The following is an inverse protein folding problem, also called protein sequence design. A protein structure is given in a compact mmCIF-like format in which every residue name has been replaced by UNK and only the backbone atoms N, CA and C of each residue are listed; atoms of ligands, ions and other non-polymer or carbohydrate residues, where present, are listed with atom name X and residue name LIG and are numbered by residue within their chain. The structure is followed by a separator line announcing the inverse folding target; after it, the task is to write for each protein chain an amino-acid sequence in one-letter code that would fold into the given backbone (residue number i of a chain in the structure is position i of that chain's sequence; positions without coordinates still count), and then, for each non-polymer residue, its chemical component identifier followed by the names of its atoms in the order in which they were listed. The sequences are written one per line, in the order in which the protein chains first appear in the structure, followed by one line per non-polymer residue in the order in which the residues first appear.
data_IF_656707563050
#
_entry.id   IF_656707563050
#
_cell.length_a   1.000
_cell.length_b   1.000
_cell.length_c   1.000
_cell.angle_alpha   90.00
_cell.angle_beta   90.00
_cell.angle_gamma   90.00
#
_symmetry.space_group_name_H-M   'P 1'
#
loop_
_entity.id
_entity.type
_entity.pdbx_description
1 polymer ?
#
# COMPACT_ATOMS: atom_id res chain seq x y z
N UNK A 1 -30.02 9.81 -10.63
CA UNK A 1 -29.36 8.89 -10.65
C UNK A 1 -28.29 9.42 -9.24
N UNK A 2 -27.93 8.75 -8.84
CA UNK A 2 -26.32 8.12 -8.21
C UNK A 2 -25.34 8.67 -8.69
N UNK A 3 -24.63 9.64 -8.49
CA UNK A 3 -23.10 10.01 -9.02
C UNK A 3 -22.34 8.87 -9.36
N UNK A 4 -21.76 8.21 -10.19
CA UNK A 4 -21.37 7.25 -10.60
C UNK A 4 -19.56 7.77 -9.92
N UNK A 5 -19.47 8.17 -8.51
CA UNK A 5 -18.22 8.05 -7.97
C UNK A 5 -17.38 6.56 -7.59
N UNK A 6 -16.13 6.55 -8.83
CA UNK A 6 -15.17 5.80 -8.24
C UNK A 6 -14.38 6.08 -6.89
N UNK A 7 -14.07 5.77 -5.73
CA UNK A 7 -13.22 6.43 -5.26
C UNK A 7 -11.90 5.16 -4.64
N UNK A 8 -11.34 5.27 -5.48
CA UNK A 8 -9.45 5.10 -5.07
C UNK A 8 -9.55 4.85 -3.91
N UNK A 9 -8.27 3.81 -3.57
CA UNK A 9 -8.07 3.68 -2.38
C UNK A 9 -6.93 5.34 -1.77
N UNK A 10 -7.14 5.70 -0.46
CA UNK A 10 -6.47 6.63 0.20
C UNK A 10 -5.61 6.40 1.02
N UNK A 11 -4.29 6.49 0.47
CA UNK A 11 -3.21 5.55 1.45
C UNK A 11 -2.90 6.23 3.20
N UNK A 12 -3.44 7.40 3.12
CA UNK A 12 -3.48 8.18 4.24
C UNK A 12 -4.63 7.92 5.39
N UNK A 13 -5.35 6.87 4.33
CA UNK A 13 -6.53 6.92 5.42
C UNK A 13 -6.18 5.64 6.31
N UNK A 14 -6.26 6.00 7.56
CA UNK A 14 -5.29 5.00 8.91
C UNK A 14 -6.49 4.31 9.50
N UNK A 15 -7.74 4.22 9.03
CA UNK A 15 -8.64 2.94 9.01
C UNK A 15 -7.98 1.83 8.22
N UNK A 16 -7.49 1.93 7.35
CA UNK A 16 -7.12 0.61 6.26
C UNK A 16 -5.38 0.85 6.08
N UNK A 17 -4.90 1.90 6.35
CA UNK A 17 -3.21 2.15 6.59
C UNK A 17 -2.79 2.77 7.74
N UNK A 18 -2.91 1.49 8.84
CA UNK A 18 -2.36 2.17 10.22
C UNK A 18 -1.58 2.46 10.61
N UNK A 19 -0.52 3.56 11.12
CA UNK A 19 0.02 3.18 12.28
C UNK A 19 0.74 2.11 12.75
N UNK A 20 2.02 1.54 13.28
CA UNK A 20 2.16 0.67 13.97
C UNK A 20 1.38 0.74 15.42
N UNK A 21 1.22 1.68 16.15
CA UNK A 21 0.28 1.48 17.21
C UNK A 21 -1.01 1.36 17.27
N UNK A 22 -1.27 1.38 16.26
CA UNK A 22 -2.95 1.43 16.05
C UNK A 22 -3.36 -0.30 15.92
N UNK A 23 -2.03 -1.18 15.30
CA UNK A 23 -1.56 -2.21 15.06
C UNK A 23 -2.61 -3.26 16.04
N UNK A 24 -3.66 -4.19 15.94
CA UNK A 24 -3.85 -5.26 17.02
C UNK A 24 -2.76 -6.29 17.66
N UNK A 25 -2.61 -6.20 18.28
CA UNK A 25 -1.86 -7.55 19.14
C UNK A 25 -2.44 -9.14 18.36
N UNK A 26 -0.97 -9.94 18.21
CA UNK A 26 -0.93 -10.73 17.43
C UNK A 26 -1.79 -12.11 18.82
N UNK A 27 -1.90 -12.29 19.97
CA UNK A 27 -2.40 -12.68 20.70
C UNK A 27 -3.78 -12.19 21.51
N UNK A 28 -4.28 -10.88 21.13
CA UNK A 28 -5.65 -10.12 21.89
C UNK A 28 -6.46 -10.50 19.91
N UNK A 29 -7.89 -10.73 20.52
CA UNK A 29 -8.78 -10.16 19.40
C UNK A 29 -9.51 -8.35 19.61
N UNK A 30 -9.28 -7.71 18.37
CA UNK A 30 -10.03 -6.40 18.52
C UNK A 30 -11.40 -6.38 17.69
N UNK A 31 -11.85 -6.05 18.10
CA UNK A 31 -13.56 -6.13 17.03
C UNK A 31 -13.46 -4.46 16.16
N UNK A 32 -12.39 -3.95 16.10
CA UNK A 32 -11.81 -3.24 15.15
C UNK A 32 -11.36 -3.72 14.47
N UNK A 33 -10.45 -4.81 14.16
CA UNK A 33 -10.28 -5.19 12.97
C UNK A 33 -10.98 -6.85 12.40
N UNK A 34 -11.78 -7.47 13.72
CA UNK A 34 -11.66 -8.97 13.51
C UNK A 34 -13.56 -8.52 14.00
N UNK A 35 -14.47 -9.59 13.30
CA UNK A 35 -16.01 -10.13 13.25
C UNK A 35 -15.83 -11.32 13.84
N UNK A 36 -16.71 -11.76 14.87
CA UNK A 36 -17.31 -12.80 14.90
C UNK A 36 -18.05 -13.48 13.93
N UNK A 37 -18.45 -14.92 13.57
CA UNK A 37 -18.83 -15.50 12.37
C UNK A 37 -20.23 -16.56 13.02
N UNK A 38 -21.37 -16.69 12.47
CA UNK A 38 -22.18 -17.71 12.90
C UNK A 38 -22.29 -18.93 13.56
N UNK A 39 -20.62 -18.96 13.42
CA UNK A 39 -20.15 -20.55 13.64
C UNK A 39 -19.48 -20.19 14.50
N UNK A 40 -18.73 -19.30 15.03
CA UNK A 40 -18.35 -19.07 16.17
C UNK A 40 -16.59 -18.11 15.74
N UNK A 41 -16.22 -19.06 14.45
CA UNK A 41 -14.84 -18.47 14.35
C UNK A 41 -14.98 -16.86 14.16
N UNK A 42 -13.80 -16.33 14.60
CA UNK A 42 -13.27 -15.05 14.37
C UNK A 42 -12.40 -15.04 12.88
N UNK A 43 -13.24 -13.80 12.20
CA UNK A 43 -11.87 -13.21 10.58
C UNK A 43 -11.79 -11.98 10.76
N UNK A 44 -11.22 -11.59 10.07
CA UNK A 44 -11.31 -10.14 9.61
C UNK A 44 -12.36 -9.13 9.37
N UNK A 45 -12.75 -8.50 9.60
CA UNK A 45 -14.05 -7.56 9.20
C UNK A 45 -14.05 -6.56 8.01
N UNK A 46 -12.57 -6.16 7.88
CA UNK A 46 -12.04 -5.45 6.72
C UNK A 46 -10.51 -5.72 6.36
N UNK A 47 -10.05 -4.96 5.27
CA UNK A 47 -9.21 -5.34 4.78
C UNK A 47 -7.64 -3.93 5.71
N UNK A 48 -6.57 -4.54 5.96
CA UNK A 48 -5.14 -3.95 6.72
C UNK A 48 -4.33 -3.74 5.63
N UNK A 49 -3.56 -2.48 5.38
CA UNK A 49 -1.89 -2.67 5.38
C UNK A 49 -1.52 -1.86 6.59
N UNK A 50 -0.20 -2.39 6.69
CA UNK A 50 1.47 -1.66 7.48
C UNK A 50 2.08 -1.13 6.07
N UNK A 51 2.33 -0.01 6.60
CA UNK A 51 3.37 0.59 5.68
C UNK A 51 4.68 1.37 6.26
N UNK A 52 5.76 0.72 6.05
CA UNK A 52 6.85 1.42 6.75
C UNK A 52 8.35 1.52 5.87
N UNK A 53 8.89 2.70 5.82
CA UNK A 53 10.30 3.19 4.84
C UNK A 53 11.16 1.91 5.62
N UNK A 54 12.14 1.16 5.11
CA UNK A 54 13.32 0.73 5.51
C UNK A 54 14.23 1.74 5.44
N UNK A 55 15.10 1.64 6.98
CA UNK A 55 15.92 2.63 7.13
C UNK A 55 17.03 1.73 7.78
N UNK A 56 17.35 0.67 7.97
CA UNK A 56 17.91 -0.47 8.56
C UNK A 56 18.23 -1.93 8.17
N UNK A 57 18.86 -2.57 7.51
CA UNK A 57 18.64 -3.90 7.05
C UNK A 57 19.76 -4.74 7.86
N UNK A 58 19.28 -5.55 8.52
CA UNK A 58 20.59 -7.08 9.54
C UNK A 58 19.79 -8.04 8.76
N UNK A 59 20.37 -8.41 8.64
CA UNK A 59 20.80 -10.61 8.23
C UNK A 59 21.82 -11.31 8.15
N UNK A 60 22.18 -11.04 10.03
CA UNK A 60 22.94 -12.25 10.10
C UNK A 60 22.83 -13.69 10.78
N UNK A 61 21.21 -13.55 11.42
CA UNK A 61 21.28 -14.69 11.46
C UNK A 61 19.49 -15.01 10.40
N UNK A 62 18.77 -14.00 10.51
CA UNK A 62 17.49 -13.79 9.84
C UNK A 62 17.29 -12.74 8.91
N UNK A 63 16.73 -12.25 8.20
CA UNK A 63 16.59 -10.69 7.48
C UNK A 63 15.36 -10.50 8.74
N UNK A 64 15.72 -9.42 9.50
CA UNK A 64 15.25 -8.20 10.04
C UNK A 64 15.79 -6.49 9.38
N UNK A 65 14.50 -6.39 9.45
CA UNK A 65 14.30 -4.63 8.99
C UNK A 65 13.91 -3.67 10.03
N UNK A 66 14.60 -2.68 10.38
CA UNK A 66 13.91 -1.82 10.85
C UNK A 66 13.62 -0.75 10.23
N UNK A 67 12.17 -0.28 10.26
CA UNK A 67 11.25 0.15 9.52
C UNK A 67 10.92 1.68 10.16
N UNK A 68 10.84 2.39 9.49
CA UNK A 68 9.80 4.17 9.86
C UNK A 68 8.50 3.98 9.38
N UNK A 69 7.67 3.70 10.56
CA UNK A 69 6.34 3.70 9.58
C UNK A 69 5.89 5.36 9.37
N UNK A 70 4.63 5.58 9.36
CA UNK A 70 3.99 6.58 8.82
C UNK A 70 4.05 7.92 10.04
N UNK A 71 3.87 7.60 11.09
CA UNK A 71 3.56 8.29 12.11
C UNK A 71 5.39 8.85 12.90
N UNK A 72 6.41 8.09 12.42
CA UNK A 72 7.66 7.94 12.54
C UNK A 72 8.11 7.32 13.46
N UNK A 73 7.79 6.05 13.84
CA UNK A 73 8.01 5.00 14.44
C UNK A 73 9.21 4.33 14.20
N UNK A 74 10.07 4.03 14.43
CA UNK A 74 11.21 3.03 14.06
C UNK A 74 10.60 1.51 15.08
N UNK A 75 10.57 0.30 13.79
CA UNK A 75 9.70 -0.75 14.35
C UNK A 75 10.63 -1.72 13.35
N UNK A 76 11.46 -2.74 14.52
CA UNK A 76 11.88 -3.99 14.02
C UNK A 76 10.98 -4.47 13.21
N UNK A 77 11.23 -5.34 11.81
CA UNK A 77 10.30 -6.55 10.84
C UNK A 77 11.18 -7.57 11.01
N UNK A 78 10.72 -8.78 11.38
CA UNK A 78 11.71 -10.32 11.92
C UNK A 78 10.44 -10.69 10.76
N UNK A 79 11.87 -11.66 9.52
CA UNK A 79 11.23 -12.47 8.97
C UNK A 79 11.45 -13.86 9.22
N UNK A 80 10.23 -14.92 9.74
CA UNK A 80 10.35 -16.15 10.33
C UNK A 80 9.80 -17.20 9.06
N UNK A 81 9.87 -17.10 8.24
CA UNK A 81 9.65 -18.28 6.92
C UNK A 81 11.32 -19.34 7.36
N UNK A 82 11.07 -20.51 6.73
CA UNK A 82 11.88 -21.51 6.45
C UNK A 82 13.51 -21.02 6.10
N UNK A 83 13.68 -20.46 5.14
CA UNK A 83 15.02 -19.34 4.72
C UNK A 83 15.22 -18.46 5.52
N UNK A 84 14.36 -17.93 6.39
CA UNK A 84 14.88 -17.05 7.11
C UNK A 84 15.20 -15.33 6.22
N UNK A 85 14.26 -15.58 5.74
CA UNK A 85 14.11 -14.34 4.61
C UNK A 85 15.38 -13.88 3.31
N UNK A 86 15.84 -14.99 3.04
CA UNK A 86 16.67 -15.14 1.70
C UNK A 86 16.18 -15.09 0.85
N UNK A 87 14.29 -15.45 0.50
CA UNK A 87 13.66 -15.44 -0.66
C UNK A 87 13.45 -14.09 -1.03
N UNK A 88 13.49 -12.97 -0.06
CA UNK A 88 13.50 -11.79 -0.50
C UNK A 88 14.20 -11.39 -1.26
N UNK A 89 15.07 -11.49 -1.53
CA UNK A 89 16.23 -11.30 -2.66
C UNK A 89 17.33 -9.42 -2.05
N UNK A 90 18.30 -9.56 -2.75
CA UNK A 90 19.72 -8.55 -1.94
C UNK A 90 18.94 -7.14 -2.65
N UNK A 91 18.46 -7.83 -3.90
CA UNK A 91 17.88 -6.13 -4.47
C UNK A 91 16.61 -5.53 -3.92
N UNK A 92 15.66 -6.41 -3.27
CA UNK A 92 14.25 -5.65 -2.07
C UNK A 92 15.34 -5.34 -1.20
N UNK A 93 15.87 -5.53 -0.45
CA UNK A 93 16.32 -5.70 0.88
C UNK A 93 17.58 -4.31 0.72
N UNK A 94 17.04 -2.58 0.84
CA UNK A 94 17.93 -1.73 0.23
C UNK A 94 17.11 -0.42 1.51
N UNK A 95 17.68 0.45 1.91
CA UNK A 95 17.53 1.64 2.81
C UNK A 95 16.47 2.43 1.52
N UNK A 96 15.62 3.02 2.25
CA UNK A 96 14.47 3.76 1.45
C UNK A 96 13.71 3.10 0.57
N UNK A 97 13.93 1.69 0.49
CA UNK A 97 12.10 1.35 0.10
C UNK A 97 11.39 0.68 0.95
N UNK A 98 9.88 0.45 0.57
CA UNK A 98 9.18 0.59 1.46
C UNK A 98 8.13 -0.81 1.35
N UNK A 99 8.02 -1.76 2.79
CA UNK A 99 7.76 -2.49 2.79
C UNK A 99 6.05 -1.95 3.22
N UNK A 100 5.45 -3.33 2.57
CA UNK A 100 3.77 -3.20 2.56
C UNK A 100 3.20 -4.51 3.63
N UNK A 101 2.72 -4.86 4.31
CA UNK A 101 1.82 -5.63 4.92
C UNK A 101 0.87 -5.79 5.07
N UNK A 102 0.30 -6.71 4.05
CA UNK A 102 -1.10 -7.11 4.87
C UNK A 102 -1.70 -7.54 6.26
N UNK A 103 -2.64 -7.62 6.55
CA UNK A 103 -3.10 -8.00 7.95
C UNK A 103 -1.90 -8.49 9.06
N UNK A 104 -0.92 -7.41 9.32
CA UNK A 104 -0.10 -6.88 9.92
C UNK A 104 -0.72 -6.72 11.46
N UNK A 105 -0.02 -7.00 11.97
CA UNK A 105 -0.38 -7.53 13.93
C UNK A 105 0.95 -7.04 14.82
N UNK A 106 0.99 -6.63 16.03
CA UNK A 106 1.95 -6.16 17.01
C UNK A 106 2.80 -7.75 17.62
N UNK A 107 3.95 -8.05 17.72
CA UNK A 107 4.56 -9.17 17.86
C UNK A 107 5.30 -8.49 19.21
N UNK A 108 5.38 -9.61 20.47
CA UNK A 108 6.51 -9.23 21.26
C UNK A 108 7.38 -10.50 21.11
N UNK A 109 8.48 -9.97 21.02
CA UNK A 109 9.78 -10.86 20.51
C UNK A 109 10.37 -11.56 22.13
N UNK A 110 11.25 -12.62 21.54
CA UNK A 110 11.97 -13.18 23.01
C UNK A 110 13.35 -11.86 23.54
N UNK A 111 13.84 -11.24 22.90
CA UNK A 111 14.30 -9.82 23.37
C UNK A 111 13.30 -8.61 23.97
N UNK A 112 12.45 -9.29 24.23
CA UNK A 112 11.97 -8.07 24.85
C UNK A 112 11.32 -6.79 23.83
N UNK A 113 12.00 -6.74 22.71
CA UNK A 113 11.04 -5.73 21.62
C UNK A 113 9.79 -6.17 21.19
N UNK A 114 9.45 -5.15 20.70
CA UNK A 114 7.77 -4.78 20.05
C UNK A 114 8.07 -4.77 18.44
N UNK A 115 7.65 -5.53 17.94
CA UNK A 115 7.44 -5.34 16.26
C UNK A 115 6.54 -6.14 15.34
N UNK A 116 6.85 -6.49 14.20
CA UNK A 116 6.08 -7.50 12.93
C UNK A 116 7.22 -8.66 13.16
N UNK A 117 6.72 -9.48 13.30
CA UNK A 117 7.21 -11.30 13.05
C UNK A 117 6.07 -11.42 11.53
N UNK A 118 6.52 -12.02 11.21
CA UNK A 118 6.48 -11.86 9.59
C UNK A 118 6.89 -14.12 9.24
N UNK A 119 5.87 -14.42 8.82
CA UNK A 119 6.38 -16.03 8.38
C UNK A 119 5.51 -16.87 6.99
N UNK A 120 4.94 -15.26 6.14
CA UNK A 120 4.43 -15.82 5.10
C UNK A 120 4.52 -14.95 4.25
N UNK A 121 5.39 -14.82 3.24
CA UNK A 121 6.12 -13.43 2.50
C UNK A 121 4.91 -13.07 1.20
N UNK A 122 3.59 -14.15 0.75
CA UNK A 122 2.23 -13.74 -0.08
C UNK A 122 2.21 -12.68 0.60
N UNK A 123 2.11 -12.33 1.93
CA UNK A 123 1.34 -11.02 2.96
C UNK A 123 1.83 -9.69 2.47
N UNK A 124 3.61 -10.01 2.57
CA UNK A 124 4.34 -8.59 2.61
C UNK A 124 5.20 -8.57 0.95
N UNK A 125 5.06 -7.31 0.60
CA UNK A 125 5.75 -7.10 -0.71
C UNK A 125 6.92 -5.75 -0.53
N UNK A 126 7.68 -5.55 -0.45
CA UNK A 126 8.84 -4.24 -0.39
C UNK A 126 9.11 -3.88 -2.05
N UNK A 127 8.41 -2.34 -2.25
CA UNK A 127 8.45 -1.48 -3.06
C UNK A 127 9.39 -0.53 -3.72
N UNK A 128 10.39 -0.59 -4.81
CA UNK A 128 11.26 0.41 -4.73
C UNK A 128 11.16 2.15 -4.49
N UNK A 129 10.88 2.25 -4.24
CA UNK A 129 9.92 4.06 -3.34
C UNK A 129 9.88 3.87 -2.27
N UNK A 130 9.98 5.36 -1.25
CA UNK A 130 10.14 5.69 0.20
C UNK A 130 8.97 5.92 0.46
N UNK A 131 8.46 6.05 1.90
CA UNK A 131 7.26 5.96 2.00
C UNK A 131 6.60 7.24 2.03
N UNK A 132 7.73 8.39 1.72
CA UNK A 132 6.83 10.26 1.54
C UNK A 132 6.23 9.90 0.07
N UNK A 133 7.22 9.11 -0.92
CA UNK A 133 7.22 9.25 -2.48
C UNK A 133 6.08 8.67 -2.49
N UNK A 134 5.66 7.72 -1.88
CA UNK A 134 4.51 6.65 -2.09
C UNK A 134 3.13 7.14 -1.13
N UNK A 135 3.64 7.82 -0.25
CA UNK A 135 1.81 8.89 0.24
C UNK A 135 1.75 10.17 -0.69
N UNK A 136 2.86 10.82 -1.22
CA UNK A 136 2.45 11.85 -2.19
C UNK A 136 1.91 11.17 -3.60
N UNK A 137 2.23 10.20 -4.09
CA UNK A 137 1.76 9.65 -4.85
C UNK A 137 0.56 9.14 -4.88
N UNK A 138 -0.19 8.98 -3.59
CA UNK A 138 -1.48 8.79 -3.37
C UNK A 138 -1.85 9.91 -3.17
N UNK A 139 -1.41 11.60 -2.85
CA UNK A 139 -2.22 12.16 -3.16
C UNK A 139 -2.32 12.59 -4.74
N UNK A 140 -1.88 12.03 -5.39
CA UNK A 140 -2.14 12.87 -6.62
C UNK A 140 -2.66 11.84 -7.43
N UNK A 141 -3.32 10.45 -6.70
CA UNK A 141 -3.72 9.58 -7.25
C UNK A 141 -5.59 10.08 -6.92
N UNK A 142 -5.25 10.91 -5.65
CA UNK A 142 -6.72 11.10 -5.14
C UNK A 142 -7.28 12.50 -5.97
N UNK A 143 -6.68 13.82 -6.46
CA UNK A 143 -6.30 14.19 -6.89
C UNK A 143 -7.12 14.22 -8.71
N UNK A 144 -6.16 13.43 -9.21
CA UNK A 144 -5.78 13.28 -10.82
C UNK A 144 -6.77 11.89 -11.42
N UNK A 145 -6.71 11.20 -10.36
CA UNK A 145 -7.46 9.86 -10.96
C UNK A 145 -8.61 9.42 -10.62
N UNK A 146 -9.17 9.71 -9.16
CA UNK A 146 -10.69 9.48 -8.51
C UNK A 146 -11.55 10.46 -9.69
N UNK A 147 -12.53 9.52 -9.45
CA UNK A 147 -13.85 10.15 -10.29
C UNK A 147 -14.97 11.15 -9.83
N UNK A 148 -15.10 11.61 -9.84
CA UNK A 148 -16.09 12.83 -8.84
C UNK A 148 -17.19 13.43 -10.25
N UNK A 149 -18.49 13.42 -10.01
CA UNK A 149 -19.59 13.84 -10.98
C UNK A 149 -19.34 13.42 -12.43
N UNK A 150 -18.54 12.13 -12.56
CA UNK A 150 -18.12 11.90 -13.98
C UNK A 150 -16.96 12.59 -14.56
N UNK A 151 -16.22 13.25 -13.81
CA UNK A 151 -15.04 13.97 -14.23
C UNK A 151 -14.13 13.47 -13.62
N UNK A 152 -12.79 13.85 -14.13
CA UNK A 152 -11.28 13.71 -13.76
C UNK A 152 -11.09 14.69 -13.98
N UNK A 153 -9.70 14.89 -13.48
CA UNK A 153 -9.11 16.28 -13.23
C UNK A 153 -7.22 16.12 -13.72
N UNK A 154 -7.50 16.76 -15.15
CA UNK A 154 -6.14 16.59 -16.10
C UNK A 154 -5.07 16.43 -15.02
N UNK A 155 -3.78 15.74 -15.38
CA UNK A 155 -2.83 15.95 -14.08
C UNK A 155 -1.83 16.68 -14.73
N UNK A 156 -2.24 17.62 -16.52
CA UNK A 156 -1.08 18.10 -16.59
C UNK A 156 -1.27 19.84 -16.50
N UNK A 157 -2.99 20.15 -16.52
CA UNK A 157 -3.22 21.57 -16.40
C UNK A 157 -4.17 21.68 -15.60
N UNK A 158 -4.47 20.69 -14.73
CA UNK A 158 -5.42 20.68 -13.64
C UNK A 158 -6.67 21.01 -13.74
N UNK A 159 -7.57 20.96 -14.67
CA UNK A 159 -8.79 21.19 -15.39
C UNK A 159 -9.66 19.80 -15.23
N UNK A 160 -10.51 20.22 -14.79
CA UNK A 160 -11.82 19.09 -14.43
C UNK A 160 -12.36 19.11 -15.90
N UNK A 161 -12.67 17.27 -16.30
CA UNK A 161 -13.53 17.19 -17.67
C UNK A 161 -13.49 15.78 -17.45
N UNK A 162 -15.12 15.63 -18.22
CA UNK A 162 -15.36 13.92 -18.51
C UNK A 162 -14.70 13.52 -19.90
N UNK A 163 -13.75 14.12 -21.04
CA UNK A 163 -13.45 13.72 -21.85
C UNK A 163 -11.88 14.32 -21.62
N UNK A 164 -11.47 13.27 -20.82
CA UNK A 164 -9.65 12.94 -20.97
C UNK A 164 -9.09 11.61 -21.77
N UNK A 165 -8.07 11.93 -22.00
CA UNK A 165 -7.42 10.80 -22.95
C UNK A 165 -6.66 10.02 -21.50
N UNK A 166 -6.57 8.37 -21.60
CA UNK A 166 -6.11 8.12 -20.49
C UNK A 166 -4.45 7.88 -20.69
N UNK A 167 -3.73 7.47 -19.76
CA UNK A 167 -2.58 7.65 -19.80
C UNK A 167 -2.25 5.46 -20.15
N UNK A 168 -1.64 5.31 -21.45
CA UNK A 168 -1.98 3.52 -22.13
C UNK A 168 -0.98 2.83 -20.68
N UNK A 169 0.04 3.64 -20.04
CA UNK A 169 1.01 2.84 -19.57
C UNK A 169 0.96 2.74 -18.16
N UNK A 170 0.35 3.37 -17.28
CA UNK A 170 -0.15 3.16 -15.94
C UNK A 170 -1.90 3.18 -15.56
N UNK A 171 -2.51 3.72 -16.85
CA UNK A 171 -3.88 3.95 -16.27
C UNK A 171 -4.11 4.37 -15.57
N UNK A 172 -3.81 5.42 -14.74
CA UNK A 172 -4.37 6.25 -13.74
C UNK A 172 -4.10 7.39 -13.94
N UNK A 173 -3.49 8.31 -14.53
CA UNK A 173 -3.50 9.78 -14.99
C UNK A 173 -4.06 10.09 -16.29
N UNK A 174 -4.62 11.27 -16.33
CA UNK A 174 -5.30 11.61 -17.68
C UNK A 174 -5.03 12.57 -17.95
N UNK A 175 -5.51 13.29 -19.32
CA UNK A 175 -5.08 14.64 -20.23
C UNK A 175 -5.90 15.13 -21.18
N UNK A 176 -6.15 16.44 -21.05
CA UNK A 176 -6.85 17.42 -22.05
C UNK A 176 -6.52 16.64 -23.69
N UNK A 177 -4.91 16.68 -23.74
CA UNK A 177 -4.42 17.14 -25.20
C UNK A 177 -2.91 16.32 -24.86
N UNK A 178 -2.76 16.10 -25.35
CA UNK A 178 -1.06 15.78 -26.40
C UNK A 178 0.05 16.44 -25.31
N UNK A 179 -0.09 17.73 -25.57
CA UNK A 179 0.38 19.25 -24.66
C UNK A 179 0.42 18.87 -23.22
N UNK A 180 -0.88 18.65 -22.52
CA UNK A 180 -1.18 17.93 -21.13
C UNK A 180 -0.29 16.86 -21.15
N UNK A 181 -0.21 15.86 -21.70
CA UNK A 181 0.38 14.86 -21.04
C UNK A 181 2.06 15.02 -20.97
N UNK A 182 2.52 15.79 -22.39
CA UNK A 182 3.90 15.79 -22.11
C UNK A 182 4.37 16.99 -21.04
N UNK A 183 4.08 17.67 -20.71
CA UNK A 183 3.87 19.01 -19.35
C UNK A 183 3.67 17.94 -18.25
N UNK A 184 2.56 17.27 -17.85
CA UNK A 184 2.64 16.23 -17.11
C UNK A 184 3.75 15.12 -16.61
N UNK A 185 4.21 14.45 -17.85
CA UNK A 185 5.27 13.79 -17.99
C UNK A 185 6.86 14.66 -17.39
N UNK A 186 7.06 15.44 -17.64
CA UNK A 186 8.09 16.31 -17.54
C UNK A 186 8.46 17.10 -16.43
N UNK A 187 7.26 17.80 -16.07
CA UNK A 187 6.89 18.79 -15.05
C UNK A 187 6.53 18.49 -13.73
N UNK A 188 5.10 17.52 -13.72
CA UNK A 188 4.61 17.14 -12.90
C UNK A 188 5.09 15.69 -12.60
N UNK A 189 6.14 15.50 -12.48
CA UNK A 189 6.57 14.13 -12.27
C UNK A 189 5.67 12.70 -12.61
N UNK A 190 5.46 12.97 -13.48
CA UNK A 190 3.99 11.66 -13.95
C UNK A 190 5.72 10.64 -14.75
N UNK A 191 6.35 11.00 -15.01
CA UNK A 191 7.68 10.27 -15.70
C UNK A 191 8.02 8.58 -14.44
N UNK A 192 8.20 9.84 -13.34
CA UNK A 192 8.78 8.71 -12.15
C UNK A 192 7.30 7.70 -11.81
N UNK A 193 6.24 8.24 -11.54
CA UNK A 193 5.27 8.31 -10.61
C UNK A 193 4.75 6.86 -12.20
N UNK A 194 4.62 7.06 -12.74
CA UNK A 194 4.35 5.91 -13.70
C UNK A 194 5.07 4.62 -14.16
N UNK A 195 6.15 4.83 -13.21
CA UNK A 195 7.12 3.65 -13.11
C UNK A 195 6.61 2.61 -12.33
N UNK A 196 6.47 3.40 -11.23
CA UNK A 196 5.54 2.36 -9.73
C UNK A 196 4.03 2.08 -10.23
N UNK A 197 3.53 3.10 -10.70
CA UNK A 197 1.99 2.44 -11.30
C UNK A 197 2.00 1.85 -12.18
N UNK A 198 2.80 1.06 -13.00
CA UNK A 198 3.04 -0.06 -13.75
C UNK A 198 3.01 -1.44 -13.14
N UNK A 199 3.42 -1.31 -11.49
CA UNK A 199 3.41 -2.32 -10.88
C UNK A 199 2.07 -3.08 -10.55
N UNK A 200 1.86 -3.91 -11.09
CA UNK A 200 0.24 -4.70 -10.53
C UNK A 200 0.12 -4.62 -8.74
N UNK A 201 1.05 -5.12 -8.05
CA UNK A 201 0.91 -5.09 -7.03
C UNK A 201 0.88 -3.47 -6.13
N UNK A 202 1.87 -2.47 -6.24
CA UNK A 202 0.99 -1.31 -6.40
C UNK A 202 -0.13 -0.71 -6.87
N UNK A 203 -0.34 -0.62 -7.90
CA UNK A 203 -1.84 -0.18 -8.59
C UNK A 203 -3.03 -1.12 -8.34
N UNK A 204 -2.55 -2.43 -7.77
CA UNK A 204 -3.77 -3.42 -7.31
C UNK A 204 -4.30 -2.60 -5.73
N UNK A 205 -3.28 -1.79 -4.32
CA UNK A 205 -4.19 -1.44 -3.69
C UNK A 205 -4.87 -0.31 -3.63
N UNK A 206 -4.69 0.28 -4.73
CA UNK A 206 -6.04 1.47 -5.31
C UNK A 206 -7.56 0.48 -5.53
N UNK A 207 -7.36 -0.03 -5.70
CA UNK A 207 -8.99 -0.58 -6.48
C UNK A 207 -9.43 -1.84 -5.28
N UNK A 208 -8.74 -1.76 -4.47
CA UNK A 208 -9.49 -2.75 -3.22
C UNK A 208 -10.38 -2.21 -2.63
N UNK A 209 -11.25 -3.10 -2.33
CA UNK A 209 -12.43 -2.54 -1.55
C UNK A 209 -12.24 -2.78 0.19
N UNK A 210 -12.32 -2.01 0.45
CA UNK A 210 -11.41 -1.97 2.01
C UNK A 210 -12.29 -2.06 3.08
N UNK A 211 -13.40 -2.17 3.07
CA UNK A 211 -14.74 -2.45 3.29
C UNK A 211 -15.42 -3.79 3.40
N UNK A 212 -14.60 -4.30 2.56
CA UNK A 212 -15.20 -5.34 2.05
C UNK A 212 -14.80 -6.69 2.38
N UNK A 213 -14.37 -7.56 3.57
CA UNK A 213 -13.96 -8.43 3.33
C UNK A 213 -15.17 -9.95 3.48
N UNK A 214 -14.19 -10.59 2.37
CA UNK A 214 -14.99 -12.06 1.86
C UNK A 214 -13.69 -13.19 1.89
N UNK A 215 -12.30 -13.22 1.94
CA UNK A 215 -11.12 -13.66 2.27
C UNK A 215 -10.03 -12.71 2.13
N UNK A 216 -8.85 -13.47 3.11
CA UNK A 216 -7.33 -12.80 3.00
C UNK A 216 -6.91 -12.48 1.40
N UNK A 217 -6.44 -10.99 1.39
CA UNK A 217 -5.12 -10.58 0.30
C UNK A 217 -4.16 -10.75 0.57
N UNK A 218 -3.69 -11.22 -1.01
CA UNK A 218 -1.94 -11.34 -1.07
C UNK A 218 -1.17 -10.66 -1.78
N UNK A 219 -0.19 -11.23 -1.81
CA UNK A 219 0.74 -10.90 -3.41
C UNK A 219 0.80 -12.16 -4.09
N UNK A 220 1.10 -12.03 -5.63
CA UNK A 220 0.46 -10.81 -6.64
C UNK A 220 -0.80 -10.54 -6.32
N UNK A 221 -1.44 -9.77 -5.74
CA UNK A 221 -2.75 -8.74 -6.42
C UNK A 221 -3.25 -9.40 -7.26
N UNK A 222 -4.23 -10.23 -7.47
CA UNK A 222 -4.77 -10.71 -9.02
C UNK A 222 -6.31 -10.34 -8.94
N UNK A 223 -6.24 -9.80 -10.45
CA UNK A 223 -7.83 -9.90 -9.96
C UNK A 223 -8.54 -8.25 -9.62
N UNK A 224 -8.09 -7.53 -9.55
CA UNK A 224 -8.46 -6.29 -9.23
C UNK A 224 -8.84 -5.36 -10.69
N UNK A 225 -9.92 -5.90 -11.49
CA UNK A 225 -10.06 -5.49 -12.78
C UNK A 225 -11.03 -4.19 -12.71
#
# INVERSE_FOLDING_TARGET
MSPNNTQLANLQDKKHFPGFEDLAWDNQLDEDYYRQRDNGFWEPRKHWVFIGEIVEVDILFRVRLTVKDRDGLEIPIAIYTEARGVELGPSNLQVGNTVVIFYAVKHLFMDMTIGIRHEDLEYLKILPISLDNMMQLSDKIQTHATLTDGMRTCHGCNKKSAKLMKCAKCGFFRYCSQKCQLRGWKENGHKEDCKILRDGNFKGLFSIKWDDFHNHLSFPLRGVE
#
